data_IF_684785728592
#
_entry.id   IF_684785728592
#
_cell.length_a   1.000
_cell.length_b   1.000
_cell.length_c   1.000
_cell.angle_alpha   90.00
_cell.angle_beta   90.00
_cell.angle_gamma   90.00
#
_symmetry.space_group_name_H-M   'P 1'
#
loop_
_entity.id
_entity.type
_entity.pdbx_description
1 polymer ?
#
# COMPACT_ATOMS: atom_id res chain seq x y z
N UNK A 1 7.41 7.29 2.03
CA UNK A 1 8.36 8.36 2.14
C UNK A 1 10.05 7.65 1.54
N UNK A 2 10.13 5.99 2.13
CA UNK A 2 11.49 4.93 1.80
C UNK A 2 11.95 5.68 0.40
N UNK A 3 10.56 5.58 -0.82
CA UNK A 3 11.19 5.23 -2.38
C UNK A 3 11.73 6.22 -2.15
N UNK A 4 11.61 7.96 -2.33
CA UNK A 4 12.64 9.11 -2.59
C UNK A 4 14.11 9.01 -2.13
N UNK A 5 14.52 7.90 -1.05
CA UNK A 5 16.03 7.75 -0.99
C UNK A 5 16.35 6.96 -1.67
N UNK A 6 15.67 6.49 -2.28
CA UNK A 6 16.30 5.00 -3.11
C UNK A 6 17.07 5.10 -4.18
N UNK A 7 17.09 6.32 -4.69
CA UNK A 7 18.11 6.34 -5.56
C UNK A 7 19.14 7.12 -5.13
N UNK A 8 19.26 7.65 -4.22
CA UNK A 8 20.24 8.30 -3.24
C UNK A 8 21.30 6.64 -2.91
N UNK A 9 20.81 6.06 -2.08
CA UNK A 9 21.40 5.03 -1.61
C UNK A 9 21.75 3.77 -2.66
N UNK A 10 20.74 3.97 -3.68
CA UNK A 10 21.81 2.88 -5.31
C UNK A 10 22.99 3.39 -5.80
N UNK A 11 22.81 5.27 -5.38
CA UNK A 11 24.41 5.75 -6.02
C UNK A 11 25.39 5.11 -4.82
N UNK A 12 25.05 5.62 -3.62
CA UNK A 12 26.34 5.50 -2.56
C UNK A 12 26.74 4.18 -2.41
N UNK A 13 26.22 3.19 -2.60
CA UNK A 13 26.30 1.83 -2.19
C UNK A 13 26.82 1.11 -3.46
N UNK A 14 26.51 1.33 -5.26
CA UNK A 14 26.43 1.07 -6.36
C UNK A 14 25.90 -0.27 -6.28
N UNK A 15 24.80 -0.39 -5.89
CA UNK A 15 23.42 -1.21 -6.05
C UNK A 15 22.71 -1.81 -7.47
N UNK A 16 22.69 -2.73 -8.11
CA UNK A 16 21.86 -3.43 -8.74
C UNK A 16 20.43 -2.86 -9.16
N UNK A 17 19.64 -2.94 -10.37
CA UNK A 17 18.29 -3.03 -10.12
C UNK A 17 17.59 -3.85 -9.44
N UNK A 18 18.32 -5.16 -9.79
CA UNK A 18 17.94 -6.37 -8.80
C UNK A 18 18.12 -6.91 -7.24
N UNK A 19 19.38 -5.99 -6.83
CA UNK A 19 19.14 -5.66 -5.70
C UNK A 19 18.33 -5.07 -5.05
N UNK A 20 18.15 -3.78 -5.97
CA UNK A 20 17.33 -2.93 -5.34
C UNK A 20 15.57 -3.36 -5.21
N UNK A 21 15.30 -3.96 -6.44
CA UNK A 21 14.29 -5.18 -6.50
C UNK A 21 14.28 -6.33 -5.04
N UNK A 22 15.03 -6.71 -4.83
CA UNK A 22 15.36 -7.59 -3.66
C UNK A 22 15.56 -6.47 -2.35
N UNK A 23 15.64 -5.74 -2.04
CA UNK A 23 15.90 -5.20 -0.94
C UNK A 23 13.71 -4.82 -0.59
N UNK A 24 12.86 -4.39 -1.56
CA UNK A 24 11.43 -4.05 -1.69
C UNK A 24 10.71 -5.37 -1.53
N UNK A 25 11.45 -7.03 -1.97
CA UNK A 25 10.87 -7.77 -2.01
C UNK A 25 11.02 -8.33 -0.09
N UNK A 26 12.42 -8.10 0.50
CA UNK A 26 12.64 -8.59 1.56
C UNK A 26 11.56 -7.43 2.37
N UNK A 27 11.74 -6.26 2.23
CA UNK A 27 10.19 -5.51 3.21
C UNK A 27 9.05 -5.95 3.09
N UNK A 28 8.58 -6.08 1.86
CA UNK A 28 7.20 -6.72 1.62
C UNK A 28 7.36 -7.95 2.28
N UNK A 29 8.27 -9.03 2.26
CA UNK A 29 8.41 -10.47 2.67
C UNK A 29 8.57 -10.20 4.81
N UNK A 30 9.51 -8.94 4.50
CA UNK A 30 9.15 -8.84 6.55
C UNK A 30 7.27 -8.31 6.85
N UNK A 31 6.75 -7.70 5.99
CA UNK A 31 5.59 -7.03 6.20
C UNK A 31 4.34 -8.05 6.43
N UNK A 32 4.49 -8.89 5.35
CA UNK A 32 3.78 -9.99 5.48
C UNK A 32 3.84 -11.25 6.27
N UNK A 33 4.92 -11.76 6.70
CA UNK A 33 5.44 -13.08 7.59
C UNK A 33 4.79 -12.40 9.01
N UNK A 34 4.51 -11.43 9.15
CA UNK A 34 4.94 -10.27 10.60
C UNK A 34 3.03 -9.97 10.74
N UNK A 35 2.92 -9.71 9.80
CA UNK A 35 1.28 -9.41 9.28
C UNK A 35 -0.12 -9.93 10.58
N UNK A 36 0.32 -11.70 10.39
CA UNK A 36 -0.78 -12.08 10.90
C UNK A 36 -0.40 -12.69 12.54
N UNK A 37 1.43 -12.85 12.77
CA UNK A 37 1.40 -12.48 14.16
C UNK A 37 1.18 -10.98 14.74
N UNK A 38 1.46 -10.34 14.63
CA UNK A 38 0.71 -8.93 14.63
C UNK A 38 -0.26 -8.70 14.79
N UNK A 39 -1.42 -9.13 14.09
CA UNK A 39 -2.68 -9.03 14.14
C UNK A 39 -2.81 -9.56 15.73
N UNK A 40 -2.45 -11.09 16.02
CA UNK A 40 -2.89 -11.72 17.08
C UNK A 40 -2.31 -11.59 18.29
N UNK A 41 -1.17 -10.55 18.23
CA UNK A 41 -0.57 -9.66 19.36
C UNK A 41 -1.10 -8.62 19.83
N UNK A 42 -2.22 -7.68 18.83
CA UNK A 42 -2.72 -6.73 19.14
C UNK A 42 -4.12 -7.01 19.43
N UNK A 43 -4.63 -8.37 19.68
CA UNK A 43 -5.85 -9.04 19.85
C UNK A 43 -5.32 -9.56 21.06
N UNK A 44 -4.09 -10.11 21.60
CA UNK A 44 -3.77 -11.16 22.89
C UNK A 44 -3.52 -9.82 23.76
N UNK A 45 -2.86 -9.00 23.40
CA UNK A 45 -2.47 -7.22 24.20
C UNK A 45 -3.15 -6.47 24.42
N UNK A 46 -4.41 -6.63 24.42
CA UNK A 46 -5.03 -5.38 24.18
C UNK A 46 -5.19 -4.22 25.54
N UNK A 47 -4.59 -4.34 26.25
CA UNK A 47 -4.47 -3.40 27.21
C UNK A 47 -2.67 -2.93 27.36
N UNK A 48 -2.38 -3.28 26.39
CA UNK A 48 -0.74 -2.70 25.96
C UNK A 48 -0.43 -2.11 24.65
N UNK A 49 -1.85 -1.51 23.72
CA UNK A 49 -1.98 -1.20 22.71
C UNK A 49 -1.03 0.30 22.50
N UNK A 50 -1.21 0.46 23.44
CA UNK A 50 -0.24 2.41 23.09
C UNK A 50 1.30 1.45 23.44
N UNK A 51 1.87 0.26 24.17
CA UNK A 51 2.95 0.14 23.61
C UNK A 51 3.22 -0.37 22.61
N UNK A 52 2.28 -1.31 21.81
CA UNK A 52 2.73 -1.50 20.61
C UNK A 52 2.73 -0.76 19.34
N UNK A 53 1.84 0.51 19.35
CA UNK A 53 2.18 1.51 18.47
C UNK A 53 3.32 2.10 18.96
N UNK A 54 3.85 2.72 19.83
CA UNK A 54 4.65 3.32 20.26
C UNK A 54 5.77 1.82 20.08
N UNK A 55 6.16 0.94 20.06
CA UNK A 55 7.28 0.18 19.75
C UNK A 55 7.26 0.40 17.97
N UNK A 56 6.19 0.34 17.73
CA UNK A 56 6.38 0.15 15.80
C UNK A 56 6.72 1.97 15.77
N UNK A 57 5.90 2.81 16.06
CA UNK A 57 7.12 3.97 15.40
C UNK A 57 8.73 3.85 16.18
N UNK A 58 8.86 3.43 17.19
CA UNK A 58 10.26 3.52 17.30
C UNK A 58 10.89 2.81 16.31
N UNK A 59 10.54 1.70 16.30
CA UNK A 59 11.15 0.82 15.87
C UNK A 59 11.30 1.16 14.30
N UNK A 60 10.42 2.21 13.39
CA UNK A 60 10.31 2.67 12.39
C UNK A 60 11.55 3.95 12.43
N UNK A 61 11.37 4.54 13.66
CA UNK A 61 13.23 5.97 13.44
C UNK A 61 13.78 4.96 13.33
N UNK A 62 14.07 4.41 14.33
CA UNK A 62 15.37 3.06 14.34
C UNK A 62 15.42 2.70 13.27
N UNK A 63 14.87 2.18 12.50
CA UNK A 63 14.83 1.75 11.22
C UNK A 63 16.00 3.29 10.25
N UNK A 64 15.39 3.63 10.52
CA UNK A 64 16.03 5.13 9.29
C UNK A 64 17.27 5.57 10.08
N UNK A 65 17.36 5.17 11.51
CA UNK A 65 19.24 5.62 11.81
C UNK A 65 20.15 4.44 10.87
N UNK A 66 19.58 2.96 11.57
CA UNK A 66 20.32 2.23 10.87
C UNK A 66 20.70 2.10 9.44
N UNK A 67 19.57 3.15 8.74
CA UNK A 67 19.66 3.42 6.81
C UNK A 67 20.89 4.51 6.94
N UNK A 68 20.98 5.21 7.81
CA UNK A 68 21.73 6.87 7.54
C UNK A 68 23.47 5.97 7.91
N UNK A 69 23.80 4.75 9.17
CA UNK A 69 25.13 4.49 9.24
C UNK A 69 25.11 3.36 8.43
N UNK A 70 24.84 3.43 6.97
CA UNK A 70 25.10 1.69 6.05
C UNK A 70 25.81 2.00 5.69
N UNK A 71 26.78 1.37 6.00
CA UNK A 71 28.38 1.17 5.08
C UNK A 71 27.87 -0.38 4.00
N UNK A 72 27.08 -1.47 3.83
CA UNK A 72 26.59 -2.30 3.23
C UNK A 72 25.38 -2.39 2.69
N UNK A 73 25.28 -3.23 1.67
CA UNK A 73 24.05 -3.90 1.10
C UNK A 73 23.03 -4.59 2.39
N UNK A 74 23.87 -5.43 2.88
CA UNK A 74 23.23 -6.11 4.51
C UNK A 74 22.70 -4.81 5.33
N UNK A 75 23.10 -4.07 5.72
CA UNK A 75 22.96 -2.88 6.24
C UNK A 75 21.41 -2.52 5.99
N UNK A 76 21.00 -1.80 4.45
CA UNK A 76 19.86 -1.49 3.83
C UNK A 76 19.01 -2.72 4.17
N UNK A 77 19.12 -3.95 3.87
CA UNK A 77 18.13 -5.15 3.99
C UNK A 77 17.88 -4.55 5.42
N UNK A 78 18.28 -4.44 6.78
CA UNK A 78 17.93 -4.58 8.11
C UNK A 78 17.08 -3.59 8.59
N UNK A 79 17.00 -2.63 7.18
CA UNK A 79 16.51 -1.50 7.52
C UNK A 79 15.19 -1.50 7.36
N UNK A 80 15.13 -2.07 5.42
CA UNK A 80 13.92 -2.71 5.23
C UNK A 80 13.11 -3.72 5.48
N UNK A 81 13.53 -4.80 6.20
CA UNK A 81 13.26 -5.78 7.26
C UNK A 81 12.45 -4.72 8.62
N UNK A 82 13.18 -4.43 8.92
CA UNK A 82 12.53 -3.46 10.46
C UNK A 82 11.48 -2.17 10.06
N UNK A 83 11.60 -1.73 8.81
CA UNK A 83 10.54 -1.28 8.34
C UNK A 83 9.35 -1.71 7.78
N UNK A 84 9.63 -3.11 7.58
CA UNK A 84 8.36 -3.94 7.07
C UNK A 84 7.60 -4.99 8.28
N UNK A 85 8.39 -5.08 9.58
CA UNK A 85 8.16 -5.37 10.60
C UNK A 85 7.34 -4.09 11.48
N UNK A 86 7.70 -2.75 11.31
CA UNK A 86 7.22 -1.55 11.76
C UNK A 86 5.73 -1.42 10.99
N UNK A 87 5.68 -1.47 9.99
CA UNK A 87 4.40 -1.49 9.38
C UNK A 87 3.38 -2.83 9.81
N UNK A 88 3.70 -3.81 10.20
CA UNK A 88 2.93 -5.20 10.46
C UNK A 88 2.46 -4.85 11.89
N UNK A 89 3.27 -4.03 12.38
CA UNK A 89 2.60 -4.11 13.81
C UNK A 89 2.02 -2.91 14.05
N UNK A 90 2.02 -1.78 13.20
CA UNK A 90 1.28 -0.82 12.92
C UNK A 90 -0.09 -0.83 12.72
N UNK A 91 -0.28 -1.19 11.13
CA UNK A 91 -1.68 -1.51 10.88
C UNK A 91 -2.91 -2.12 11.31
N UNK A 92 -2.61 -3.60 12.15
CA UNK A 92 -4.12 -4.01 12.71
C UNK A 92 -4.21 -3.26 14.42
N UNK A 93 -2.70 -3.17 14.63
CA UNK A 93 -3.11 -2.26 16.15
C UNK A 93 -3.90 -1.05 16.28
N UNK A 94 -3.66 -0.29 15.11
CA UNK A 94 -4.17 1.01 14.55
C UNK A 94 -5.41 0.74 14.67
N UNK A 95 -5.60 0.21 13.41
CA UNK A 95 -7.25 -0.18 13.34
C UNK A 95 -8.21 -0.58 14.43
N UNK A 96 -7.71 -1.69 14.71
CA UNK A 96 -8.34 -2.00 16.00
C UNK A 96 -8.60 -1.36 16.91
N UNK A 97 -7.59 -0.19 17.45
CA UNK A 97 -7.89 0.63 19.00
C UNK A 97 -8.64 1.39 18.54
N UNK A 98 -8.52 1.98 17.18
CA UNK A 98 -9.98 2.90 16.57
C UNK A 98 -11.16 2.24 16.75
N UNK A 99 -11.15 1.30 16.11
CA UNK A 99 -12.78 0.44 15.67
C UNK A 99 -13.18 0.47 17.41
N UNK A 100 -12.33 -0.07 18.08
CA UNK A 100 -13.21 -0.48 19.88
C UNK A 100 -12.93 1.07 20.13
N UNK A 101 -12.42 1.74 20.62
CA UNK A 101 -12.71 3.52 20.91
C UNK A 101 -13.53 3.99 20.98
N UNK A 102 -14.04 3.81 19.64
CA UNK A 102 -15.41 4.50 18.92
C UNK A 102 -15.53 3.74 18.30
N UNK A 103 -16.45 3.21 18.44
CA UNK A 103 -17.45 1.84 18.32
C UNK A 103 -18.75 2.61 17.83
N UNK A 104 -18.94 3.66 18.63
CA UNK A 104 -20.59 4.57 17.74
C UNK A 104 -20.36 5.18 16.73
N UNK A 105 -18.62 5.43 16.32
CA UNK A 105 -18.12 6.34 15.11
C UNK A 105 -17.47 6.07 14.81
N UNK A 106 -16.91 3.75 14.16
CA UNK A 106 -16.25 3.56 13.69
C UNK A 106 -15.66 4.14 12.43
N UNK A 107 -16.83 4.26 11.62
CA UNK A 107 -16.65 4.51 10.02
C UNK A 107 -15.79 6.03 10.44
N UNK A 108 -16.48 7.04 11.41
CA UNK A 108 -15.99 8.33 10.81
C UNK A 108 -14.21 8.15 11.49
N UNK A 109 -13.69 7.36 12.81
CA UNK A 109 -12.35 7.13 13.03
C UNK A 109 -11.57 6.47 11.86
N UNK A 110 -11.61 5.37 11.21
CA UNK A 110 -11.23 5.01 10.37
C UNK A 110 -11.12 6.04 9.62
N UNK A 111 -11.85 6.35 8.98
CA UNK A 111 -11.67 7.56 7.66
C UNK A 111 -10.94 8.88 7.83
N UNK A 112 -10.69 9.20 9.17
CA UNK A 112 -10.24 10.21 9.48
C UNK A 112 -8.45 9.73 9.84
N UNK A 113 -8.19 8.31 10.22
CA UNK A 113 -6.93 7.98 10.20
C UNK A 113 -6.48 7.56 8.54
N UNK A 114 -7.44 6.95 7.90
CA UNK A 114 -6.82 7.41 6.17
C UNK A 114 -6.98 8.69 6.02
N UNK A 115 -7.80 9.46 5.95
CA UNK A 115 -6.63 10.98 5.59
C UNK A 115 -5.10 11.14 6.09
N UNK A 116 -5.22 10.86 7.40
CA UNK A 116 -3.83 11.49 8.06
C UNK A 116 -2.78 10.27 7.06
N UNK A 117 -3.21 9.28 6.87
CA UNK A 117 -1.98 8.38 5.97
C UNK A 117 -2.08 8.98 4.77
N UNK A 118 -3.20 9.85 3.87
CA UNK A 118 -2.90 10.26 2.78
C UNK A 118 -2.30 11.52 2.64
N UNK A 119 -2.71 12.31 3.47
CA UNK A 119 -2.02 13.52 3.95
C UNK A 119 -0.29 13.30 4.44
N UNK A 120 -0.29 12.00 5.09
CA UNK A 120 1.48 11.37 5.08
C UNK A 120 1.75 11.51 4.06
N UNK A 121 1.28 10.64 3.06
CA UNK A 121 1.80 10.29 1.77
C UNK A 121 2.11 11.15 0.83
N UNK A 122 0.93 11.87 0.76
CA UNK A 122 1.20 13.22 -0.24
C UNK A 122 2.31 14.31 0.41
N UNK A 123 2.51 14.87 1.39
CA UNK A 123 3.10 16.37 1.55
C UNK A 123 4.34 15.71 2.42
N UNK A 124 5.28 14.49 2.98
CA UNK A 124 6.19 13.86 3.26
C UNK A 124 7.21 13.82 2.05
N UNK A 125 6.59 13.15 1.01
CA UNK A 125 7.49 13.02 0.33
C UNK A 125 7.78 14.78 -0.82
N UNK A 126 7.47 15.28 -0.66
CA UNK A 126 7.46 16.56 -1.38
C UNK A 126 8.53 17.54 -0.10
N UNK A 127 8.33 17.36 1.32
CA UNK A 127 9.30 17.76 2.36
C UNK A 127 10.44 17.26 1.85
N UNK A 128 10.22 15.33 2.02
CA UNK A 128 11.67 15.31 1.77
C UNK A 128 12.63 15.82 0.69
N UNK A 129 12.08 15.70 -0.56
CA UNK A 129 12.55 16.19 -1.42
C UNK A 129 12.84 17.66 -1.51
N UNK A 130 12.30 18.66 -0.89
CA UNK A 130 12.87 19.79 -0.96
C UNK A 130 13.88 19.91 0.54
N UNK A 131 13.92 19.24 1.46
CA UNK A 131 14.94 18.88 2.59
C UNK A 131 16.30 18.51 1.81
N UNK A 132 15.99 17.39 1.08
CA UNK A 132 17.21 16.90 0.25
C UNK A 132 18.37 17.46 -0.62
N UNK A 133 17.06 19.02 -1.06
CA UNK A 133 18.51 19.98 -1.27
C UNK A 133 19.26 20.41 -0.33
N UNK A 134 19.23 20.57 0.62
CA UNK A 134 19.76 21.68 1.73
C UNK A 134 20.68 20.89 2.62
N UNK A 135 20.48 18.85 2.62
CA UNK A 135 20.75 17.81 3.61
C UNK A 135 21.39 17.14 3.18
N UNK A 136 22.07 16.16 3.30
CA UNK A 136 22.46 14.73 2.39
C UNK A 136 21.06 14.01 3.37
N UNK A 137 20.82 12.46 2.43
CA UNK A 137 20.14 11.83 2.61
C UNK A 137 20.20 10.92 4.15
N UNK A 138 21.80 10.64 4.50
CA UNK A 138 21.90 10.05 5.74
C UNK A 138 21.74 11.09 7.29
N UNK A 139 21.58 12.72 7.01
CA UNK A 139 21.75 13.13 8.16
C UNK A 139 19.84 13.41 7.75
N UNK A 140 19.45 13.39 6.81
CA UNK A 140 17.92 13.33 6.89
C UNK A 140 17.18 12.22 7.26
N UNK A 141 18.04 10.93 7.11
CA UNK A 141 17.22 9.84 7.57
C UNK A 141 17.78 9.57 8.87
N UNK A 142 18.83 10.25 9.52
CA UNK A 142 18.86 10.24 10.62
C UNK A 142 17.84 11.40 11.65
N UNK A 143 17.70 12.52 10.90
CA UNK A 143 16.72 13.53 11.76
C UNK A 143 15.28 12.16 11.88
N UNK A 144 15.03 11.78 11.17
CA UNK A 144 13.52 11.00 11.00
C UNK A 144 13.28 10.41 12.24
N UNK A 145 13.99 9.45 13.14
CA UNK A 145 14.61 9.29 14.40
C UNK A 145 13.51 10.20 15.26
N UNK A 146 13.82 11.92 15.51
CA UNK A 146 13.66 12.49 16.35
C UNK A 146 12.05 12.44 16.31
N UNK A 147 11.28 12.93 14.92
CA UNK A 147 9.62 12.67 15.52
C UNK A 147 9.33 11.48 15.64
N UNK A 148 9.47 10.58 15.05
CA UNK A 148 9.20 9.07 15.21
C UNK A 148 9.41 8.60 16.79
N UNK A 149 11.00 9.15 17.38
CA UNK A 149 10.66 9.04 19.28
C UNK A 149 9.67 9.29 19.96
N UNK A 150 9.44 10.73 19.34
CA UNK A 150 8.51 11.90 20.14
C UNK A 150 7.26 11.49 19.64
N UNK A 151 6.45 10.97 18.32
CA UNK A 151 5.23 10.34 18.44
C UNK A 151 5.24 9.18 19.11
N UNK A 152 6.06 7.94 19.29
CA UNK A 152 5.99 6.97 19.81
C UNK A 152 6.00 7.25 21.56
N UNK A 153 6.45 8.05 22.04
CA UNK A 153 6.04 8.00 23.49
C UNK A 153 4.83 8.76 23.47
N UNK A 154 4.10 9.92 22.40
CA UNK A 154 3.10 10.78 22.62
C UNK A 154 1.96 9.40 22.66
N UNK A 155 1.99 8.48 21.74
CA UNK A 155 0.91 7.03 21.57
C UNK A 155 1.16 6.22 22.62
N UNK A 156 2.14 5.88 23.24
CA UNK A 156 2.32 5.14 24.08
C UNK A 156 1.32 6.23 25.52
N UNK A 157 2.14 7.16 25.92
CA UNK A 157 0.92 7.70 26.82
C UNK A 157 -0.38 8.13 26.49
N UNK A 158 -0.59 8.54 25.51
CA UNK A 158 -2.49 8.49 24.85
C UNK A 158 -2.81 7.38 24.93
N UNK A 159 -2.10 6.07 24.14
CA UNK A 159 -3.05 5.05 24.03
C UNK A 159 -3.24 4.10 25.16
N UNK A 160 -2.34 4.03 25.96
CA UNK A 160 -2.06 3.15 27.16
C UNK A 160 -3.38 3.56 28.32
N UNK A 161 -3.84 4.81 28.68
CA UNK A 161 -4.71 4.98 29.56
C UNK A 161 -6.21 4.55 29.37
N UNK A 162 -6.25 4.08 27.83
CA UNK A 162 -7.16 2.95 27.31
C UNK A 162 -7.29 1.64 27.03
N UNK A 163 -8.08 0.86 28.17
CA UNK A 163 -7.61 -0.79 28.48
C UNK A 163 -9.12 -1.28 27.52
N UNK A 164 -9.08 -1.64 26.42
CA UNK A 164 -9.81 -2.15 25.41
C UNK A 164 -9.97 -3.59 25.74
N UNK A 165 -11.31 -3.89 26.54
CA UNK A 165 -11.81 -4.64 26.14
C UNK A 165 -12.26 -5.41 25.00
N UNK A 166 -11.60 -6.05 24.03
CA UNK A 166 -12.30 -6.74 22.78
C UNK A 166 -12.93 -8.35 22.70
N UNK A 167 -13.68 -8.42 21.56
CA UNK A 167 -14.62 -9.84 21.46
C UNK A 167 -13.54 -10.50 21.36
N UNK A 168 -13.49 -11.75 21.85
CA UNK A 168 -12.44 -12.42 21.52
C UNK A 168 -12.23 -13.11 20.21
N UNK A 169 -10.99 -13.74 19.89
CA UNK A 169 -10.29 -13.76 18.82
C UNK A 169 -10.88 -14.62 17.19
N UNK A 170 -10.72 -14.76 16.43
CA UNK A 170 -11.31 -16.20 15.68
C UNK A 170 -10.71 -16.77 15.87
N UNK A 171 -11.98 -17.99 16.17
CA UNK A 171 -11.35 -19.15 16.64
C UNK A 171 -10.58 -20.14 14.81
N UNK A 172 -9.93 -21.17 15.56
CA UNK A 172 -9.24 -22.01 14.59
C UNK A 172 -10.38 -22.38 13.76
N UNK A 173 -11.84 -22.87 14.00
CA UNK A 173 -12.39 -23.73 13.57
C UNK A 173 -13.14 -22.52 12.20
N UNK A 174 -13.59 -20.84 12.93
CA UNK A 174 -14.14 -20.20 12.00
C UNK A 174 -13.21 -19.74 10.90
N UNK A 175 -11.69 -19.75 11.11
CA UNK A 175 -10.87 -19.73 10.13
C UNK A 175 -10.88 -20.77 8.99
N UNK A 176 -10.83 -22.00 9.50
CA UNK A 176 -10.58 -22.90 7.97
C UNK A 176 -12.15 -23.12 7.48
N UNK A 177 -12.87 -22.78 8.12
CA UNK A 177 -14.52 -23.00 7.42
C UNK A 177 -14.41 -21.81 6.18
N UNK A 178 -14.15 -20.71 7.09
CA UNK A 178 -14.04 -19.49 6.03
C UNK A 178 -12.71 -19.42 4.44
N UNK A 179 -11.97 -20.39 5.20
CA UNK A 179 -10.76 -20.72 4.05
C UNK A 179 -11.65 -21.64 3.07
N UNK A 180 -12.11 -22.44 3.51
CA UNK A 180 -12.90 -23.60 2.51
C UNK A 180 -13.63 -22.82 1.65
N UNK A 181 -14.72 -21.69 2.39
CA UNK A 181 -15.73 -21.09 1.58
C UNK A 181 -15.30 -20.31 0.27
N UNK A 182 -13.92 -19.57 0.28
CA UNK A 182 -13.33 -19.27 -0.72
C UNK A 182 -12.94 -19.57 -1.61
N UNK A 183 -12.09 -20.87 -1.60
CA UNK A 183 -12.14 -22.03 -2.31
C UNK A 183 -13.02 -22.43 -3.08
N UNK A 184 -14.37 -22.73 -2.27
CA UNK A 184 -15.93 -22.95 -3.27
C UNK A 184 -16.32 -21.93 -4.34
N UNK A 185 -15.87 -20.88 -4.45
CA UNK A 185 -16.50 -19.88 -4.57
C UNK A 185 -15.28 -19.44 -5.92
N UNK A 186 -15.58 -19.57 -7.08
CA UNK A 186 -14.49 -19.07 -8.25
C UNK A 186 -14.17 -17.67 -8.30
N UNK A 187 -15.21 -16.77 -8.21
CA UNK A 187 -15.14 -15.26 -8.61
C UNK A 187 -14.52 -14.67 -7.37
N UNK A 188 -14.37 -14.99 -6.20
CA UNK A 188 -13.69 -14.48 -5.23
C UNK A 188 -12.52 -14.93 -5.53
N UNK A 189 -11.32 -16.02 -5.75
CA UNK A 189 -10.12 -16.06 -6.23
C UNK A 189 -10.32 -15.86 -7.55
N UNK A 190 -10.95 -15.81 -8.09
CA UNK A 190 -10.28 -14.46 -9.60
C UNK A 190 -10.34 -13.08 -9.32
N UNK A 191 -11.18 -12.72 -8.53
CA UNK A 191 -10.80 -11.21 -7.86
C UNK A 191 -9.77 -10.71 -6.84
N UNK A 192 -8.94 -12.02 -6.09
CA UNK A 192 -7.96 -12.45 -5.88
C UNK A 192 -6.70 -12.12 -6.32
N UNK A 193 -6.92 -13.06 -7.49
CA UNK A 193 -5.82 -13.25 -8.91
C UNK A 193 -5.79 -11.82 -9.24
N UNK A 194 -6.92 -11.05 -9.77
CA UNK A 194 -6.70 -9.80 -10.15
C UNK A 194 -6.15 -8.38 -9.55
N UNK A 195 -6.76 -8.81 -8.25
CA UNK A 195 -6.05 -8.13 -6.88
C UNK A 195 -4.74 -7.93 -7.35
N UNK A 196 -3.59 -8.92 -7.30
CA UNK A 196 -2.64 -9.47 -7.29
C UNK A 196 -1.78 -8.84 -8.59
N UNK A 197 -2.30 -9.03 -9.43
CA UNK A 197 -1.82 -8.26 -10.28
C UNK A 197 -1.78 -6.84 -10.33
N UNK A 198 -2.72 -6.36 -10.02
CA UNK A 198 -2.71 -4.88 -9.89
C UNK A 198 -1.68 -4.53 -8.54
N UNK A 199 -1.34 -5.18 -7.74
CA UNK A 199 -0.92 -5.15 -6.28
C UNK A 199 0.83 -5.23 -7.08
N UNK A 200 1.14 -6.79 -8.49
CA UNK A 200 2.40 -6.31 -8.47
C UNK A 200 2.77 -5.48 -9.47
N UNK A 201 2.18 -4.73 -10.26
CA UNK A 201 1.84 -3.72 -11.27
C UNK A 201 2.33 -2.51 -10.28
N UNK A 202 1.29 -2.47 -9.47
CA UNK A 202 1.81 -1.40 -8.11
C UNK A 202 3.16 -0.97 -7.39
N UNK A 203 3.73 -2.47 -7.11
CA UNK A 203 4.82 -2.46 -6.22
C UNK A 203 5.65 -2.22 -6.97
N UNK A 204 5.81 -2.82 -8.33
CA UNK A 204 6.95 -2.91 -9.21
C UNK A 204 6.99 -1.26 -9.55
N UNK A 205 6.12 -0.39 -10.24
CA UNK A 205 6.13 1.33 -10.05
C UNK A 205 6.62 1.85 -8.97
N UNK A 206 6.05 1.58 -8.00
CA UNK A 206 6.26 2.37 -6.38
C UNK A 206 7.80 2.00 -6.39
N UNK A 207 8.60 0.91 -6.64
CA UNK A 207 9.89 0.72 -6.30
C UNK A 207 10.80 1.64 -7.59
N UNK A 208 10.69 1.08 -8.64
CA UNK A 208 11.00 1.62 -9.99
C UNK A 208 11.12 3.35 -10.56
N UNK A 209 9.69 3.96 -10.28
CA UNK A 209 9.79 5.45 -10.62
C UNK A 209 10.58 6.44 -10.25
N UNK A 210 10.26 5.89 -8.79
CA UNK A 210 11.85 7.69 -8.17
C UNK A 210 13.25 7.03 -9.06
N UNK A 211 13.91 5.75 -8.87
CA UNK A 211 15.03 5.84 -9.86
C UNK A 211 14.95 5.92 -11.16
N UNK A 212 13.48 5.61 -11.98
CA UNK A 212 13.36 6.09 -13.22
C UNK A 212 13.30 7.76 -13.55
N UNK A 213 13.21 8.77 -12.40
CA UNK A 213 12.57 9.63 -12.62
C UNK A 213 14.01 10.37 -12.00
N UNK A 214 15.08 9.76 -11.58
CA UNK A 214 16.41 10.61 -11.20
C UNK A 214 17.33 10.30 -12.08
N UNK A 215 17.36 8.84 -12.63
CA UNK A 215 18.69 8.50 -13.80
C UNK A 215 18.20 8.21 -14.79
N UNK A 216 16.99 8.18 -15.28
CA UNK A 216 16.71 8.34 -16.89
C UNK A 216 16.32 9.97 -17.19
N UNK A 217 15.20 10.63 -16.52
CA UNK A 217 14.54 11.68 -16.79
C UNK A 217 15.48 12.83 -15.97
N UNK A 218 16.97 12.45 -15.02
CA UNK A 218 17.80 13.29 -14.81
C UNK A 218 16.99 14.68 -13.61
N UNK A 219 15.75 14.01 -12.97
CA UNK A 219 15.14 14.97 -12.03
C UNK A 219 15.87 14.65 -10.99
N UNK A 220 16.28 16.26 -9.90
CA UNK A 220 17.25 16.11 -8.72
C UNK A 220 15.91 15.95 -7.38
N UNK A 221 16.22 16.28 -6.19
CA UNK A 221 14.94 15.81 -5.33
C UNK A 221 13.99 16.08 -4.95
N UNK A 222 14.16 17.71 -5.31
CA UNK A 222 12.88 18.67 -5.55
C UNK A 222 11.54 18.21 -6.34
N UNK A 223 11.80 17.75 -7.53
CA UNK A 223 10.70 16.74 -8.18
C UNK A 223 10.24 15.40 -8.37
N UNK A 224 11.76 14.80 -7.56
CA UNK A 224 11.36 13.58 -7.05
C UNK A 224 9.93 13.58 -5.83
N UNK A 225 10.17 13.95 -5.25
CA UNK A 225 9.29 14.25 -3.99
C UNK A 225 7.64 15.09 -4.83
N UNK A 226 8.12 16.06 -5.52
CA UNK A 226 6.73 16.69 -6.34
C UNK A 226 5.99 15.33 -7.24
N UNK A 227 6.70 14.60 -7.89
CA UNK A 227 5.81 13.63 -8.73
C UNK A 227 5.08 12.56 -7.68
N UNK A 228 5.95 12.33 -6.56
CA UNK A 228 5.43 10.94 -5.52
C UNK A 228 3.92 11.42 -5.01
N UNK A 229 4.61 12.98 -4.45
CA UNK A 229 3.64 13.62 -3.92
C UNK A 229 1.98 13.87 -4.65
N UNK A 230 1.83 14.07 -5.99
CA UNK A 230 1.45 13.96 -7.13
C UNK A 230 0.60 12.78 -6.97
N UNK A 231 0.90 11.55 -7.20
CA UNK A 231 0.67 10.65 -7.15
C UNK A 231 -0.43 10.23 -6.07
N UNK A 232 0.13 10.57 -4.91
CA UNK A 232 -0.56 10.34 -3.90
C UNK A 232 -1.63 11.37 -3.64
N UNK A 233 -1.60 12.49 -3.80
CA UNK A 233 -2.45 13.46 -3.60
C UNK A 233 -3.59 13.26 -4.61
N UNK A 234 -3.48 13.19 -5.91
CA UNK A 234 -4.96 12.84 -6.62
C UNK A 234 -5.12 11.68 -6.42
N UNK A 235 -4.69 10.41 -5.92
CA UNK A 235 -5.14 9.15 -5.34
C UNK A 235 -6.40 9.66 -3.99
N UNK A 236 -5.98 10.55 -3.16
CA UNK A 236 -6.66 11.35 -2.15
C UNK A 236 -7.99 11.84 -2.03
N UNK A 237 -8.30 12.42 -3.37
CA UNK A 237 -9.50 13.01 -3.80
C UNK A 237 -10.21 12.23 -4.69
N UNK A 238 -9.88 10.99 -5.24
CA UNK A 238 -10.59 10.06 -6.17
C UNK A 238 -10.93 8.81 -5.02
N UNK A 239 -10.32 8.83 -4.06
CA UNK A 239 -10.94 7.80 -3.37
C UNK A 239 -12.28 8.14 -3.21
N UNK A 240 -13.02 8.77 -2.55
CA UNK A 240 -14.59 8.57 -2.08
C UNK A 240 -15.12 8.66 -3.07
N UNK A 241 -14.93 9.32 -4.25
CA UNK A 241 -15.62 9.40 -5.77
C UNK A 241 -15.62 7.77 -6.46
N UNK A 242 -14.68 7.41 -6.44
CA UNK A 242 -14.86 5.78 -6.95
C UNK A 242 -15.42 5.35 -5.87
N UNK A 243 -15.30 5.41 -4.59
CA UNK A 243 -15.99 4.50 -3.88
C UNK A 243 -17.99 5.00 -4.19
N UNK A 244 -18.57 6.04 -4.38
CA UNK A 244 -19.64 6.38 -4.87
C UNK A 244 -19.98 5.70 -6.10
N UNK A 245 -19.22 5.87 -6.61
CA UNK A 245 -19.55 5.34 -8.49
C UNK A 245 -19.46 4.10 -8.38
N UNK A 246 -18.37 2.93 -7.83
CA UNK A 246 -18.70 2.10 -7.32
C UNK A 246 -19.88 1.50 -6.91
N UNK A 247 -20.18 2.22 -5.56
CA UNK A 247 -21.90 1.40 -5.17
C UNK A 247 -23.25 2.04 -6.09
N UNK A 248 -22.89 3.33 -6.54
CA UNK A 248 -24.66 3.40 -7.76
C UNK A 248 -24.26 2.51 -9.06
N UNK A 249 -23.06 2.33 -9.52
CA UNK A 249 -22.62 1.41 -10.93
C UNK A 249 -22.63 0.52 -10.87
N UNK A 250 -21.81 -0.72 -10.32
CA UNK A 250 -21.32 -1.43 -9.72
C UNK A 250 -20.17 -1.37 -9.95
N UNK A 251 -19.42 -2.31 -8.75
CA UNK A 251 -17.97 -3.15 -8.87
C UNK A 251 -17.14 -2.77 -10.03
N UNK A 252 -17.72 -4.11 -10.99
CA UNK A 252 -17.35 -4.31 -12.02
C UNK A 252 -17.11 -3.19 -13.61
N UNK A 253 -18.39 -2.42 -13.05
CA UNK A 253 -18.10 -1.21 -14.17
C UNK A 253 -17.64 -0.02 -13.56
N UNK A 254 -17.18 -0.19 -12.70
CA UNK A 254 -15.87 0.81 -12.80
C UNK A 254 -14.93 0.50 -12.43
N UNK A 255 -14.15 -0.93 -11.72
CA UNK A 255 -13.08 -1.05 -11.80
C UNK A 255 -12.19 -1.73 -13.62
N UNK A 256 -13.40 -2.27 -14.04
CA UNK A 256 -12.35 -2.84 -15.58
C UNK A 256 -12.02 -1.56 -16.27
N UNK A 257 -12.77 -0.33 -16.35
CA UNK A 257 -12.25 0.58 -16.97
C UNK A 257 -10.66 1.40 -16.33
N UNK A 258 -11.34 1.06 -15.09
CA UNK A 258 -9.94 1.91 -13.93
C UNK A 258 -8.52 1.14 -14.68
N UNK A 259 -8.68 -0.27 -14.58
CA UNK A 259 -7.48 -0.92 -14.55
C UNK A 259 -6.98 -1.09 -16.12
N UNK A 260 -7.93 -0.65 -17.05
CA UNK A 260 -7.80 -0.31 -18.62
C UNK A 260 -6.81 0.72 -19.01
N UNK A 261 -7.37 1.89 -18.24
CA UNK A 261 -6.88 3.43 -18.26
C UNK A 261 -5.60 2.97 -17.58
N UNK A 262 -5.29 2.83 -16.39
CA UNK A 262 -4.55 2.49 -15.60
C UNK A 262 -2.91 1.79 -16.60
N UNK A 263 -3.43 0.75 -17.25
CA UNK A 263 -3.01 0.12 -18.62
C UNK A 263 -2.26 1.01 -19.59
N UNK A 264 -2.71 1.57 -19.77
CA UNK A 264 -2.94 2.64 -20.98
C UNK A 264 -1.75 3.70 -20.68
N UNK A 265 -1.89 4.34 -18.97
CA UNK A 265 -1.32 5.54 -18.37
C UNK A 265 0.05 5.01 -18.33
N UNK A 266 0.27 3.55 -17.92
CA UNK A 266 1.44 2.88 -18.16
C UNK A 266 2.60 3.06 -19.19
N UNK A 267 1.59 2.29 -20.01
CA UNK A 267 2.04 2.23 -21.55
C UNK A 267 3.08 4.02 -21.79
N UNK A 268 1.78 4.92 -21.77
CA UNK A 268 2.35 6.47 -22.05
C UNK A 268 3.54 6.80 -20.82
N UNK A 269 4.04 6.27 -19.87
CA UNK A 269 4.75 7.08 -19.18
C UNK A 269 5.77 7.37 -19.37
N UNK A 270 6.68 6.38 -20.29
CA UNK A 270 7.85 6.61 -20.63
C UNK A 270 7.93 7.37 -22.30
N UNK A 271 7.03 8.05 -22.57
CA UNK A 271 6.65 8.53 -23.93
C UNK A 271 7.66 9.95 -23.98
N UNK A 272 6.73 10.79 -22.73
CA UNK A 272 7.29 12.32 -22.62
C UNK A 272 9.04 12.36 -21.56
N UNK A 273 9.64 13.48 -22.84
CA UNK A 273 11.04 13.73 -22.23
C UNK A 273 10.64 14.58 -21.33
N UNK A 274 9.53 13.72 -19.98
CA UNK A 274 9.73 14.78 -18.87
C UNK A 274 8.68 16.25 -19.15
N UNK A 275 8.81 16.90 -17.76
CA UNK A 275 7.97 18.33 -17.88
C UNK A 275 6.06 18.11 -17.83
N UNK A 276 5.85 18.91 -18.40
CA UNK A 276 4.53 18.84 -17.79
C UNK A 276 3.98 17.46 -18.47
N UNK A 277 3.94 17.43 -19.52
CA UNK A 277 3.42 15.42 -20.04
C UNK A 277 3.47 14.29 -18.99
N UNK A 278 4.53 14.93 -18.28
CA UNK A 278 5.02 13.58 -17.69
C UNK A 278 3.90 13.73 -16.22
N UNK A 279 4.33 14.67 -15.92
CA UNK A 279 3.11 15.28 -14.36
C UNK A 279 1.49 15.12 -14.65
N UNK A 280 1.32 15.55 -15.51
CA UNK A 280 0.12 15.15 -16.08
C UNK A 280 -0.10 13.58 -15.70
N UNK A 281 0.20 12.62 -16.85
CA UNK A 281 0.60 11.34 -16.72
C UNK A 281 0.55 10.71 -15.09
N UNK A 282 1.30 11.24 -14.62
CA UNK A 282 1.42 10.65 -12.99
C UNK A 282 0.13 11.23 -12.53
N UNK A 283 -0.20 12.37 -12.35
CA UNK A 283 -1.40 13.05 -11.71
C UNK A 283 -2.53 12.10 -12.07
N UNK A 284 -2.86 11.87 -13.37
CA UNK A 284 -3.93 11.17 -13.67
C UNK A 284 -3.80 9.86 -13.45
N UNK A 285 -2.56 8.71 -13.14
CA UNK A 285 -2.17 7.73 -12.51
C UNK A 285 -3.17 7.46 -11.16
N UNK A 286 -2.71 8.94 -10.78
CA UNK A 286 -2.92 8.51 -9.01
C UNK A 286 -4.30 8.75 -8.98
N UNK A 287 -5.36 9.41 -9.65
CA UNK A 287 -6.62 9.31 -9.83
C UNK A 287 -7.11 8.10 -9.08
N UNK A 288 -6.37 6.66 -9.92
CA UNK A 288 -6.89 5.69 -9.60
C UNK A 288 -5.95 4.63 -8.95
N UNK A 289 -4.71 4.96 -8.47
CA UNK A 289 -4.15 4.36 -7.64
C UNK A 289 -3.96 3.57 -6.81
N UNK A 290 -5.48 4.74 -5.46
CA UNK A 290 -5.49 4.22 -4.11
C UNK A 290 -7.13 3.36 -4.34
N UNK A 291 -8.09 4.20 -5.32
CA UNK A 291 -9.52 3.86 -4.96
C UNK A 291 -10.06 2.23 -5.34
N UNK A 292 -8.68 2.02 -6.58
CA UNK A 292 -9.01 0.72 -6.64
C UNK A 292 -9.04 -0.52 -5.68
N UNK A 293 -8.28 -0.59 -5.21
CA UNK A 293 -7.54 -1.90 -4.12
C UNK A 293 -9.24 -1.76 -3.06
N UNK A 294 -9.29 -0.55 -2.64
CA UNK A 294 -10.92 -0.63 -1.74
C UNK A 294 -12.25 -1.42 -2.32
N UNK A 295 -12.09 -0.87 -3.43
CA UNK A 295 -13.50 -1.22 -4.46
C UNK A 295 -13.41 -3.16 -4.70
N UNK A 296 -11.89 -3.29 -5.10
CA UNK A 296 -11.89 -4.94 -5.19
C UNK A 296 -11.82 -5.43 -3.95
N UNK A 297 -11.66 -4.76 -2.21
CA UNK A 297 -11.99 -5.79 -1.23
C UNK A 297 -13.54 -5.70 -0.95
N UNK A 298 -14.07 -4.40 -0.91
CA UNK A 298 -15.40 -4.39 -1.32
C UNK A 298 -16.23 -5.96 -2.23
N UNK A 299 -15.56 -5.48 -3.66
CA UNK A 299 -16.54 -6.90 -4.54
C UNK A 299 -16.05 -8.09 -4.06
N UNK A 300 -15.32 -8.69 -2.66
CA UNK A 300 -15.07 -9.54 -2.52
C UNK A 300 -16.05 -10.10 -1.49
N UNK A 301 -15.75 -9.02 -0.57
CA UNK A 301 -17.03 -8.59 0.84
C UNK A 301 -18.62 -8.94 0.27
N UNK A 302 -18.89 -8.19 -0.73
CA UNK A 302 -20.29 -8.51 -1.55
C UNK A 302 -20.63 -10.03 -1.87
N UNK A 303 -19.51 -10.73 -2.26
CA UNK A 303 -20.07 -12.19 -2.55
C UNK A 303 -19.42 -13.16 -1.15
N UNK A 304 -18.84 -12.78 -0.35
CA UNK A 304 -18.00 -13.59 0.64
C UNK A 304 -19.66 -13.51 1.84
N UNK A 305 -20.29 -14.51 2.25
CA UNK A 305 -20.68 -14.68 3.54
C UNK A 305 -21.05 -13.68 5.25
N UNK A 306 -21.71 -13.08 5.53
CA UNK A 306 -21.21 -12.26 6.06
C UNK A 306 -20.29 -12.78 7.55
N UNK A 307 -20.95 -14.16 8.00
CA UNK A 307 -19.81 -14.97 9.31
C UNK A 307 -18.59 -15.05 8.68
N UNK A 308 -18.04 -14.86 7.12
CA UNK A 308 -16.85 -14.98 6.99
C UNK A 308 -15.90 -14.10 6.58
N UNK A 309 -16.95 -12.64 6.33
CA UNK A 309 -15.85 -11.58 6.00
C UNK A 309 -14.80 -11.14 6.42
N UNK A 310 -14.48 -11.34 7.57
CA UNK A 310 -12.91 -10.99 8.60
C UNK A 310 -12.39 -11.97 8.05
N UNK A 311 -12.64 -13.27 8.15
CA UNK A 311 -11.56 -14.53 7.46
C UNK A 311 -11.60 -14.25 5.80
N UNK A 312 -12.42 -13.78 5.02
CA UNK A 312 -12.23 -13.57 3.89
C UNK A 312 -11.54 -13.09 3.38
N UNK A 313 -11.78 -11.43 4.30
CA UNK A 313 -10.40 -10.23 4.23
C UNK A 313 -9.39 -11.02 4.38
N UNK A 314 -9.00 -11.51 5.38
CA UNK A 314 -7.56 -11.55 6.31
C UNK A 314 -6.86 -12.65 5.04
N UNK A 315 -7.39 -13.51 4.33
CA UNK A 315 -7.09 -15.01 3.50
C UNK A 315 -6.57 -13.67 2.33
N UNK A 316 -7.65 -13.03 1.50
CA UNK A 316 -7.31 -12.07 0.61
C UNK A 316 -5.82 -11.17 0.50
N UNK A 317 -5.32 -10.46 1.67
CA UNK A 317 -4.45 -9.52 2.33
C UNK A 317 -3.54 -10.38 2.13
N UNK A 318 -3.50 -12.07 2.81
CA UNK A 318 -2.26 -12.95 2.84
C UNK A 318 -1.89 -13.02 0.96
N UNK A 319 -3.13 -13.89 0.64
CA UNK A 319 -2.74 -14.50 -0.09
C UNK A 319 -2.37 -13.20 -1.42
N UNK A 320 -2.35 -11.87 -1.49
CA UNK A 320 -2.29 -11.14 -2.14
C UNK A 320 -0.64 -10.36 -2.27
N UNK A 321 -0.30 -10.48 -0.47
CA UNK A 321 1.25 -10.50 -0.22
C UNK A 321 1.90 -11.36 -0.82
N UNK A 322 1.66 -12.56 -0.99
CA UNK A 322 2.44 -13.80 -1.15
C UNK A 322 2.89 -13.67 -2.67
N UNK A 323 1.79 -13.59 -3.45
CA UNK A 323 1.59 -13.11 -5.44
C UNK A 323 2.68 -12.47 -5.62
N UNK A 324 2.58 -11.08 -4.87
CA UNK A 324 3.04 -9.62 -5.22
C UNK A 324 4.66 -9.75 -5.24
N UNK A 325 4.86 -10.83 -3.36
CA UNK A 325 6.15 -10.54 -3.09
C UNK A 325 7.29 -10.81 -3.90
N UNK A 326 7.69 -11.82 -5.36
CA UNK A 326 8.56 -11.71 -6.24
C UNK A 326 8.31 -10.41 -7.30
N UNK A 327 7.39 -9.61 -6.89
CA UNK A 327 7.50 -8.54 -8.02
C UNK A 327 8.13 -7.64 -8.63
N UNK A 328 9.13 -6.70 -6.74
CA UNK A 328 9.48 -5.89 -7.28
C UNK A 328 11.26 -6.72 -7.85
N UNK A 329 11.55 -7.24 -7.53
CA UNK A 329 12.90 -8.25 -7.68
C UNK A 329 12.83 -9.01 -9.50
N UNK A 330 11.57 -9.03 -9.26
CA UNK A 330 11.32 -9.71 -11.42
C UNK A 330 11.63 -8.04 -12.03
N UNK A 331 10.74 -7.32 -11.33
CA UNK A 331 10.70 -5.66 -12.25
C UNK A 331 12.33 -5.80 -12.17
N UNK A 332 12.90 -5.37 -11.16
CA UNK A 332 14.56 -5.45 -11.14
C UNK A 332 15.25 -6.00 -12.18
N UNK A 333 15.20 -7.28 -12.01
CA UNK A 333 15.95 -8.33 -13.10
C UNK A 333 15.22 -7.96 -14.62
N UNK A 334 14.10 -7.27 -15.25
CA UNK A 334 13.57 -6.82 -16.42
C UNK A 334 14.01 -5.27 -16.77
N UNK A 335 14.45 -4.69 -15.54
CA UNK A 335 14.87 -3.24 -15.75
C UNK A 335 16.92 -3.46 -16.07
N UNK A 336 17.32 -4.35 -15.49
CA UNK A 336 18.76 -4.69 -15.47
C UNK A 336 18.98 -4.88 -16.80
N UNK A 337 18.01 -5.70 -17.99
CA UNK A 337 18.25 -6.32 -18.81
C UNK A 337 17.21 -5.17 -20.08
N UNK A 338 16.71 -4.71 -19.65
CA UNK A 338 15.75 -3.79 -20.75
C UNK A 338 15.64 -2.52 -20.55
N UNK A 339 16.15 -2.02 -19.56
CA UNK A 339 16.06 -0.51 -18.90
C UNK A 339 15.04 -0.03 -18.42
N UNK A 340 14.19 0.75 -17.61
CA UNK A 340 13.85 1.93 -16.68
C UNK A 340 12.14 1.50 -17.45
N UNK A 341 12.66 1.96 -18.51
CA UNK A 341 10.74 2.40 -19.30
C UNK A 341 9.78 0.90 -19.69
N UNK A 342 10.88 -0.43 -19.42
CA UNK A 342 10.36 -2.03 -19.16
C UNK A 342 9.56 -2.10 -18.01
N UNK A 343 9.95 -1.49 -17.03
CA UNK A 343 8.62 -1.52 -15.70
C UNK A 343 7.48 -1.28 -15.86
N UNK A 344 7.07 0.19 -16.37
CA UNK A 344 5.92 0.51 -16.87
C UNK A 344 5.06 -0.50 -17.74
N UNK A 345 5.96 -1.35 -19.02
CA UNK A 345 5.19 -1.93 -19.97
C UNK A 345 4.99 -3.29 -19.38
N UNK A 346 5.38 -4.02 -18.40
CA UNK A 346 5.39 -4.91 -17.78
C UNK A 346 4.23 -4.94 -16.62
N UNK A 347 4.05 -3.75 -16.14
CA UNK A 347 3.02 -3.26 -14.96
C UNK A 347 1.63 -3.26 -16.00
N UNK A 348 1.91 -2.14 -17.36
CA UNK A 348 0.95 -2.30 -18.27
C UNK A 348 0.35 -3.82 -18.39
N UNK A 349 0.97 -4.66 -18.49
CA UNK A 349 0.80 -6.24 -19.19
C UNK A 349 0.17 -6.49 -18.01
N UNK A 350 0.50 -6.60 -16.77
CA UNK A 350 -0.44 -6.99 -15.61
C UNK A 350 -1.65 -6.62 -15.51
N UNK A 351 -2.06 -5.34 -15.71
CA UNK A 351 -3.31 -4.42 -15.21
C UNK A 351 -3.79 -5.07 -16.59
N UNK A 352 -3.66 -4.76 -17.89
CA UNK A 352 -4.68 -5.34 -18.91
C UNK A 352 -4.72 -7.10 -18.88
N UNK A 353 -3.79 -7.55 -17.94
CA UNK A 353 -4.33 -9.06 -17.73
C UNK A 353 -5.33 -8.86 -16.57
N UNK A 354 -5.29 -7.98 -15.00
CA UNK A 354 -6.29 -7.91 -14.21
C UNK A 354 -7.47 -7.56 -14.74
N UNK A 355 -7.55 -6.43 -16.21
CA UNK A 355 -8.96 -5.90 -16.70
C UNK A 355 -9.49 -7.72 -17.28
N UNK A 356 -8.77 -8.44 -18.43
CA UNK A 356 -9.14 -9.41 -18.89
C UNK A 356 -9.80 -10.80 -17.91
N UNK A 357 -8.97 -10.82 -16.47
CA UNK A 357 -9.17 -11.36 -15.36
C UNK A 357 -11.03 -11.26 -14.74
N UNK A 358 -10.87 -9.65 -14.80
CA UNK A 358 -11.99 -9.02 -14.23
C UNK A 358 -13.51 -9.17 -15.81
N UNK A 359 -13.36 -9.38 -16.91
CA UNK A 359 -14.30 -9.32 -17.56
C UNK A 359 -15.00 -10.38 -17.49
N UNK A 360 -14.58 -11.51 -16.79
CA UNK A 360 -15.26 -12.87 -16.67
C UNK A 360 -15.92 -12.72 -15.24
N UNK A 361 -15.38 -11.98 -14.13
CA UNK A 361 -16.51 -11.96 -13.36
C UNK A 361 -17.32 -11.72 -12.86
N UNK A 362 -18.44 -12.22 -12.44
CA UNK A 362 -19.62 -12.01 -11.81
C UNK A 362 -19.64 -11.35 -10.94
N UNK A 363 -20.29 -10.69 -10.45
CA UNK A 363 -20.54 -9.78 -9.18
C UNK A 363 -22.18 -9.85 -9.29
N UNK A 364 -22.86 -10.62 -8.40
CA UNK A 364 -24.44 -10.69 -7.86
C UNK A 364 -24.97 -8.97 -7.60
N UNK A 365 -25.33 -8.82 -8.35
CA UNK A 365 -26.20 -6.88 -8.07
C UNK A 365 -26.72 -7.49 -6.34
N UNK A 366 -26.28 -6.12 -5.50
CA UNK A 366 -27.22 -6.08 -4.72
C UNK A 366 -28.51 -6.19 -4.12
N UNK A 367 -29.46 -6.80 -3.77
CA UNK A 367 -30.53 -7.09 -3.80
C UNK A 367 -31.37 -5.83 -2.65
N UNK A 368 -31.30 -4.60 -3.34
CA UNK A 368 -31.90 -3.62 -2.85
C UNK A 368 -31.76 -2.01 -3.75
N UNK A 369 -31.19 -2.42 -5.08
CA UNK A 369 -31.23 -1.54 -6.11
C UNK A 369 -32.70 -1.65 -7.59
N UNK A 370 -33.97 -2.41 -6.29
CA UNK A 370 -34.78 -2.50 -7.02
C UNK A 370 -35.73 -1.20 -7.65
N UNK A 371 -35.26 -0.63 -8.09
CA UNK A 371 -36.73 0.41 -9.16
C UNK A 371 -36.84 1.49 -8.00
N UNK A 372 -36.60 2.71 -7.38
CA UNK A 372 -37.47 3.82 -7.30
C UNK A 372 -38.17 4.21 -8.13
N UNK A 373 -38.62 3.64 -9.25
CA UNK A 373 -39.22 4.22 -10.36
C UNK A 373 -40.93 4.24 -10.37
N UNK A 374 -41.40 4.33 -9.34
CA UNK A 374 -43.06 3.95 -9.33
C UNK A 374 -43.56 4.65 -8.03
N UNK A 375 -43.79 6.39 -8.22
CA UNK A 375 -44.60 6.68 -7.43
C UNK A 375 -44.17 7.96 -7.20
N UNK A 376 -44.53 8.96 -7.70
CA UNK A 376 -45.49 10.13 -8.06
C UNK A 376 -46.07 10.94 -9.05
#
# INVERSE_FOLDING_TARGET
MFPIFLPFIKTDLGLSEVQVGGLMTAKQGASGLLTLPSGFAADAFNTHKGLILGCALAMGGCAYLVASIAPTYFWILMFLVMLGAASALWHPSSVSTLSLQFSDRRGTALALHGVGASVGDSVGPLCIGALLLMVGWKDLAQWHMIPALILALLMWKTVRQYSLAGPGGLTRRSYFAGVKDIFARPTIFMVMIASSFVGMARLSVTTFLPLYLAEEMGYGPFWLGFHWALLYAMGMFSQPLMGILSDRFSRKTVLLPCFAIMGFLYLLLPAPDGGFLLALIIGALGLFFYGTGNIATAAVLDVASEQVQGTTQSFMTLFQQVVTLPAPMLAGYIVSQFGYSTVFYYSSALLFSAATVWMFIQIPKRAGMSNGSGNL
#
